data_IF_757654777753
#
_entry.id   IF_757654777753
#
_cell.length_a   1.000
_cell.length_b   1.000
_cell.length_c   1.000
_cell.angle_alpha   90.00
_cell.angle_beta   90.00
_cell.angle_gamma   90.00
#
_symmetry.space_group_name_H-M   'P 1'
#
loop_
_entity.id
_entity.type
_entity.pdbx_description
1 polymer ?
#
# COMPACT_ATOMS: atom_id res chain seq x y z
N UNK A 1 2.98 2.28 10.35
CA UNK A 1 3.98 2.95 10.37
C UNK A 1 3.09 3.95 11.83
N UNK A 2 4.31 4.38 12.59
CA UNK A 2 3.67 4.73 13.91
C UNK A 2 3.86 6.43 13.60
N UNK A 3 2.82 6.99 14.27
CA UNK A 3 2.81 8.13 14.16
C UNK A 3 3.86 9.01 14.97
N UNK A 4 4.41 10.42 13.88
CA UNK A 4 5.45 11.42 14.90
C UNK A 4 5.40 11.35 16.01
N UNK A 5 4.45 12.36 16.09
CA UNK A 5 3.58 12.81 17.50
C UNK A 5 3.16 12.26 18.71
N UNK A 6 2.74 10.88 18.81
CA UNK A 6 2.17 10.30 19.81
C UNK A 6 2.53 8.79 19.89
N UNK A 7 3.72 8.32 18.48
CA UNK A 7 3.97 6.83 18.67
C UNK A 7 2.94 5.81 18.40
N UNK A 8 1.40 6.16 18.40
CA UNK A 8 0.43 5.49 18.05
C UNK A 8 0.90 4.48 16.47
N UNK A 9 0.41 3.46 16.67
CA UNK A 9 0.03 2.34 15.26
C UNK A 9 -1.37 2.57 14.59
N UNK A 10 -1.71 3.74 15.11
CA UNK A 10 -2.97 3.92 14.95
C UNK A 10 -2.94 4.66 14.07
N UNK A 11 -2.41 4.44 12.38
CA UNK A 11 -2.48 5.28 11.44
C UNK A 11 -3.29 5.07 10.30
N UNK A 12 -3.79 5.90 9.04
CA UNK A 12 -4.17 5.07 7.65
C UNK A 12 -3.96 6.84 6.88
N UNK A 13 -4.46 5.65 5.86
CA UNK A 13 -4.23 7.22 4.46
C UNK A 13 -5.89 6.69 3.76
N UNK A 14 -6.16 7.77 3.42
CA UNK A 14 -7.87 7.87 2.06
C UNK A 14 -7.63 6.93 0.98
N UNK A 15 -6.47 6.81 0.36
CA UNK A 15 -6.54 6.13 -0.85
C UNK A 15 -4.72 6.04 -1.16
N UNK A 16 -4.97 5.01 -2.15
CA UNK A 16 -3.22 4.09 -2.13
C UNK A 16 -2.16 5.88 -2.56
N UNK A 17 -3.09 6.55 -3.17
CA UNK A 17 -2.70 7.72 -4.07
C UNK A 17 -2.57 8.91 -2.91
N UNK A 18 -3.27 9.10 -2.17
CA UNK A 18 -2.87 10.01 -1.05
C UNK A 18 -1.86 9.64 -0.26
N UNK A 19 -0.55 11.17 -0.24
CA UNK A 19 0.50 11.17 0.39
C UNK A 19 0.17 11.74 1.80
N UNK A 20 -1.47 12.16 2.22
CA UNK A 20 -1.49 12.49 3.34
C UNK A 20 -1.66 11.26 4.39
N UNK A 21 -0.98 10.78 5.52
CA UNK A 21 -1.41 9.87 6.33
C UNK A 21 -2.06 10.97 7.66
N UNK A 22 -2.64 10.12 7.94
CA UNK A 22 -3.64 10.48 9.45
C UNK A 22 -3.65 9.42 10.74
N UNK A 23 -4.00 10.22 11.73
CA UNK A 23 -3.15 8.94 13.07
C UNK A 23 -4.80 9.40 14.07
N UNK A 24 -5.79 8.20 13.84
CA UNK A 24 -6.97 8.24 15.01
C UNK A 24 -6.62 8.36 16.32
N UNK A 25 -5.84 8.01 16.99
CA UNK A 25 -5.29 8.26 18.52
C UNK A 25 -5.09 9.78 18.63
N UNK A 26 -4.86 10.75 18.02
CA UNK A 26 -4.20 12.01 18.26
C UNK A 26 -4.67 13.20 17.31
N UNK A 27 -5.12 12.73 16.01
CA UNK A 27 -5.84 13.79 14.81
C UNK A 27 -4.68 13.85 14.37
N UNK A 28 -3.29 14.30 14.28
CA UNK A 28 -2.02 14.77 13.34
C UNK A 28 -2.48 13.87 12.50
N UNK A 29 -1.82 14.71 11.23
CA UNK A 29 -1.83 14.30 9.80
C UNK A 29 -0.11 14.85 9.37
N UNK A 30 0.39 13.85 8.78
CA UNK A 30 2.11 14.25 7.65
C UNK A 30 2.06 13.17 6.65
N UNK A 31 2.54 14.16 5.77
CA UNK A 31 2.58 13.53 4.45
C UNK A 31 3.78 12.56 4.61
N UNK A 32 3.24 11.57 3.66
CA UNK A 32 3.97 10.38 3.04
C UNK A 32 5.04 10.73 2.38
N UNK A 33 6.62 10.22 2.29
CA UNK A 33 7.51 10.53 1.19
C UNK A 33 6.96 8.72 0.05
N UNK A 34 6.51 8.91 -0.34
CA UNK A 34 6.24 7.84 -1.51
C UNK A 34 5.91 8.39 -2.92
N UNK A 35 6.21 7.50 -3.61
CA UNK A 35 6.27 7.81 -5.23
C UNK A 35 4.49 7.61 -5.71
N UNK A 36 4.16 8.78 -6.48
CA UNK A 36 2.79 8.86 -6.52
C UNK A 36 2.48 7.80 -7.63
N UNK A 37 3.80 7.22 -8.26
CA UNK A 37 3.68 5.83 -9.47
C UNK A 37 4.12 4.62 -9.13
N UNK A 38 3.56 3.67 -8.99
CA UNK A 38 4.22 2.30 -8.99
C UNK A 38 5.56 2.50 -10.05
N UNK A 39 6.32 1.73 -9.28
CA UNK A 39 7.69 1.15 -9.81
C UNK A 39 7.46 -0.13 -10.79
N UNK A 40 6.73 -0.81 -10.27
CA UNK A 40 6.13 -2.19 -11.10
C UNK A 40 5.00 -2.82 -10.99
N UNK A 41 4.21 -3.73 -11.62
CA UNK A 41 2.98 -4.00 -10.94
C UNK A 41 2.77 -5.35 -12.23
N UNK A 42 2.04 -6.32 -11.40
CA UNK A 42 1.92 -7.61 -12.33
C UNK A 42 -0.13 -7.95 -11.96
N UNK A 43 -0.39 -8.42 -13.04
CA UNK A 43 -1.84 -8.96 -12.65
C UNK A 43 -2.30 -9.95 -12.34
N UNK A 44 -2.52 -10.99 -11.93
CA UNK A 44 -3.25 -12.21 -11.44
C UNK A 44 -4.96 -12.39 -11.47
N UNK A 45 -5.62 -13.16 -12.27
CA UNK A 45 -6.53 -13.64 -12.23
C UNK A 45 -6.61 -14.63 -10.86
N UNK A 46 -7.73 -14.57 -9.90
CA UNK A 46 -8.25 -15.13 -8.81
C UNK A 46 -9.54 -15.42 -9.22
N UNK A 47 -10.19 -16.57 -9.77
CA UNK A 47 -11.42 -16.75 -10.10
C UNK A 47 -12.23 -15.57 -11.14
N UNK A 48 -13.22 -14.81 -10.50
CA UNK A 48 -13.69 -14.05 -11.78
C UNK A 48 -13.10 -12.44 -11.19
N UNK A 49 -11.85 -12.18 -10.34
CA UNK A 49 -11.17 -11.25 -9.68
C UNK A 49 -9.84 -10.81 -10.28
N UNK A 50 -9.48 -9.65 -11.20
CA UNK A 50 -8.30 -9.00 -11.52
C UNK A 50 -7.69 -8.99 -9.99
N UNK A 51 -6.42 -9.31 -9.59
CA UNK A 51 -5.61 -8.48 -8.92
C UNK A 51 -4.59 -8.02 -9.43
N UNK A 52 -4.48 -6.61 -9.05
CA UNK A 52 -3.51 -5.78 -9.63
C UNK A 52 -2.66 -5.64 -8.54
N UNK A 53 -1.32 -6.15 -8.44
CA UNK A 53 -0.19 -6.19 -6.89
C UNK A 53 0.96 -5.10 -7.88
N UNK A 54 1.05 -3.65 -7.06
CA UNK A 54 1.55 -2.51 -7.13
C UNK A 54 2.84 -2.47 -6.46
N UNK A 55 4.11 -2.05 -7.13
CA UNK A 55 5.49 -2.05 -5.86
C UNK A 55 5.52 -0.40 -6.21
N UNK A 56 6.24 -0.11 -4.80
CA UNK A 56 6.85 0.83 -4.80
C UNK A 56 8.01 1.22 -3.64
N UNK A 57 8.31 2.91 -3.54
CA UNK A 57 9.49 2.24 -2.45
C UNK A 57 8.59 2.05 -1.01
N UNK A 58 9.03 1.83 -0.22
CA UNK A 58 9.10 1.40 1.06
C UNK A 58 9.06 2.52 2.01
N UNK A 59 7.72 2.95 2.62
CA UNK A 59 7.67 4.59 3.29
C UNK A 59 8.70 4.62 4.37
N UNK A 60 9.14 3.68 4.58
CA UNK A 60 10.26 3.99 6.07
C UNK A 60 11.44 3.72 5.55
N UNK A 61 11.56 3.49 4.72
CA UNK A 61 13.01 3.14 3.86
C UNK A 61 12.96 3.30 2.51
N UNK A 62 13.92 4.23 2.15
CA UNK A 62 13.30 4.71 0.75
C UNK A 62 14.28 4.05 0.09
N UNK A 63 15.49 3.19 0.33
CA UNK A 63 16.74 2.00 -0.08
C UNK A 63 15.61 0.58 -0.96
N UNK A 64 14.60 0.82 0.01
CA UNK A 64 13.73 -0.77 -0.15
C UNK A 64 12.32 -0.56 -0.58
N UNK A 65 11.97 -1.68 -0.92
CA UNK A 65 10.43 -1.85 -1.75
C UNK A 65 9.48 -2.46 -1.35
N UNK A 66 8.21 -1.73 -1.43
CA UNK A 66 7.18 -2.51 -0.77
C UNK A 66 5.64 -2.81 -2.26
N UNK A 67 4.75 -3.81 -1.42
CA UNK A 67 3.80 -4.00 -2.45
C UNK A 67 2.21 -3.34 -2.16
N UNK A 68 1.14 -3.47 -2.88
CA UNK A 68 -0.34 -3.01 -2.33
C UNK A 68 -0.91 -3.54 -3.48
N UNK A 69 -2.15 -4.49 -2.59
CA UNK A 69 -2.92 -5.20 -3.67
C UNK A 69 -4.18 -4.43 -3.95
N UNK A 70 -4.75 -4.50 -5.12
CA UNK A 70 -5.72 -4.06 -5.51
C UNK A 70 -6.85 -5.01 -6.21
N UNK A 71 -7.87 -5.23 -5.17
CA UNK A 71 -8.78 -6.31 -5.86
C UNK A 71 -9.88 -5.42 -7.05
N UNK A 72 -9.65 -4.37 -7.41
CA UNK A 72 -10.87 -3.74 -8.25
C UNK A 72 -10.72 -3.93 -9.81
N UNK A 73 -11.22 -4.89 -9.78
CA UNK A 73 -11.58 -5.51 -11.55
C UNK A 73 -12.92 -4.67 -12.37
N UNK A 74 -12.57 -3.60 -12.06
CA UNK A 74 -13.68 -2.68 -12.58
C UNK A 74 -13.27 -1.01 -12.87
N UNK A 75 -13.85 -0.63 -13.51
CA UNK A 75 -13.33 0.81 -13.94
C UNK A 75 -14.79 1.98 -12.61
N UNK A 76 -14.85 1.59 -11.67
CA UNK A 76 -15.66 1.87 -11.01
C UNK A 76 -15.80 1.61 -9.38
N UNK A 77 -14.88 1.64 -9.10
CA UNK A 77 -15.09 1.19 -7.57
C UNK A 77 -14.17 1.97 -6.42
N UNK A 78 -14.60 3.61 -6.70
CA UNK A 78 -14.42 4.81 -5.54
C UNK A 78 -14.95 4.21 -4.45
N UNK A 79 -14.62 2.78 -4.06
CA UNK A 79 -15.88 2.48 -2.70
C UNK A 79 -14.95 2.14 -2.02
N UNK A 80 -14.51 3.11 -0.64
CA UNK A 80 -14.78 2.81 0.50
C UNK A 80 -13.51 1.90 1.27
N UNK A 81 -11.85 2.08 1.01
CA UNK A 81 -10.83 1.28 1.53
C UNK A 81 -11.12 1.17 2.73
N UNK A 82 -12.36 0.56 3.38
CA UNK A 82 -13.37 0.30 4.66
C UNK A 82 -11.44 0.08 5.77
N UNK A 83 -10.55 -0.57 4.96
CA UNK A 83 -9.60 -1.05 5.81
C UNK A 83 -8.12 -1.33 4.91
N UNK A 84 -7.76 -0.36 4.67
CA UNK A 84 -6.38 0.23 3.51
C UNK A 84 -5.20 -0.48 4.06
N UNK A 85 -4.94 -1.90 3.06
CA UNK A 85 -3.61 -2.11 3.71
C UNK A 85 -2.71 -1.35 2.67
N UNK A 86 -1.89 -0.61 3.77
CA UNK A 86 -0.82 -0.13 3.35
C UNK A 86 0.11 -0.79 2.40
N UNK A 87 1.30 0.05 2.37
CA UNK A 87 2.49 -0.95 1.28
C UNK A 87 2.95 -2.04 2.46
N UNK A 88 2.61 -3.19 1.68
CA UNK A 88 3.41 -4.49 2.84
C UNK A 88 4.32 -5.05 2.59
N UNK A 89 5.17 -5.12 3.64
CA UNK A 89 6.14 -5.40 3.46
C UNK A 89 7.37 -3.90 3.52
N UNK A 90 8.59 -5.01 3.50
CA UNK A 90 9.88 -3.47 3.22
C UNK A 90 11.20 -4.62 2.70
N UNK A 91 11.02 -4.97 1.51
CA UNK A 91 11.69 -5.37 0.55
C UNK A 91 13.23 -5.25 0.09
N UNK A 92 14.14 -6.03 -0.07
CA UNK A 92 15.43 -5.79 -0.87
C UNK A 92 15.54 -5.17 -2.92
N UNK A 93 14.18 -5.97 -3.03
CA UNK A 93 14.57 -5.52 -4.45
C UNK A 93 13.23 -5.75 -4.35
N UNK A 94 12.62 -5.11 -6.01
CA UNK A 94 11.60 -4.63 -6.46
C UNK A 94 10.93 -6.41 -6.98
N UNK A 95 11.40 -7.54 -6.93
CA UNK A 95 11.16 -8.64 -7.67
C UNK A 95 10.77 -9.58 -6.71
N UNK A 96 11.52 -9.52 -4.98
CA UNK A 96 10.95 -9.78 -3.82
C UNK A 96 9.50 -9.57 -3.49
N UNK A 97 9.64 -8.20 -3.42
CA UNK A 97 8.61 -7.27 -3.40
C UNK A 97 7.18 -7.68 -4.14
N UNK A 98 7.40 -7.91 -5.27
CA UNK A 98 5.87 -8.38 -6.59
C UNK A 98 5.95 -10.16 -6.30
N UNK A 99 6.84 -10.87 -5.66
CA UNK A 99 6.62 -12.21 -5.31
C UNK A 99 5.88 -12.45 -4.14
N UNK A 100 6.26 -11.07 -3.23
CA UNK A 100 5.35 -11.48 -1.64
C UNK A 100 4.20 -10.71 -2.31
N UNK A 101 3.99 -9.90 -2.70
CA UNK A 101 2.40 -9.77 -3.04
C UNK A 101 1.78 -10.42 -4.05
N UNK A 102 1.98 -11.76 -5.12
CA UNK A 102 1.39 -12.70 -5.38
C UNK A 102 1.38 -13.51 -4.41
N UNK A 103 2.23 -13.71 -3.65
CA UNK A 103 1.79 -15.01 -2.89
C UNK A 103 0.83 -14.58 -1.26
N UNK A 104 1.26 -13.16 -1.31
CA UNK A 104 -0.35 -12.80 -0.87
C UNK A 104 -1.51 -12.56 -1.05
N UNK A 105 -1.44 -12.09 -2.25
CA UNK A 105 -3.09 -12.47 -3.18
C UNK A 105 -3.38 -13.44 -3.49
N UNK A 106 -2.67 -14.33 -2.95
CA UNK A 106 -3.27 -15.95 -3.32
C UNK A 106 -3.40 -16.92 -1.85
N UNK A 107 -3.06 -16.66 -0.96
CA UNK A 107 -3.52 -16.88 0.62
C UNK A 107 -4.52 -16.81 1.35
#
# INVERSE_FOLDING_TARGET
>A
MKCPKCQSSETYRKSLESMIIYCDNCGHQWEADQSMKPLASAHRRQGRHLLHIHVYLCPINKNKYSFAINKSGGVRHFGEYESDPYLSGCYDSIEEALEAGIKEAFS
#
